data_IF_513427294229
#
_entry.id   IF_513427294229
#
_cell.length_a   1.000
_cell.length_b   1.000
_cell.length_c   1.000
_cell.angle_alpha   90.00
_cell.angle_beta   90.00
_cell.angle_gamma   90.00
#
_symmetry.space_group_name_H-M   'P 1'
#
loop_
_entity.id
_entity.type
_entity.pdbx_description
1 polymer ?
#
# COMPACT_ATOMS: atom_id res chain seq x y z
N UNK A 1 -3.89 -8.02 -19.32
CA UNK A 1 -3.60 -7.31 -18.62
C UNK A 1 -2.77 -7.07 -17.13
N UNK A 2 -2.13 -8.29 -16.97
CA UNK A 2 -1.13 -8.30 -15.91
C UNK A 2 -0.01 -6.97 -16.64
N UNK A 3 0.18 -7.36 -17.43
CA UNK A 3 1.62 -6.62 -17.73
C UNK A 3 1.04 -4.96 -17.47
N UNK A 4 0.40 -4.47 -17.20
CA UNK A 4 -0.56 -2.95 -16.84
C UNK A 4 -0.29 -2.69 -15.62
N UNK A 5 -0.10 -3.89 -14.82
CA UNK A 5 0.44 -3.30 -13.04
C UNK A 5 2.12 -3.88 -12.93
N UNK A 6 2.72 -4.68 -13.92
CA UNK A 6 3.91 -5.25 -13.74
C UNK A 6 4.88 -4.45 -13.93
N UNK A 7 5.56 -4.36 -12.62
CA UNK A 7 6.72 -2.94 -12.17
C UNK A 7 6.45 -2.33 -11.37
N UNK A 8 5.11 -2.19 -12.00
CA UNK A 8 4.19 -0.53 -11.41
C UNK A 8 4.53 -0.57 -9.62
N UNK A 9 4.75 0.62 -9.09
CA UNK A 9 4.73 0.95 -7.39
C UNK A 9 3.39 1.22 -7.24
N UNK A 10 2.65 0.48 -6.57
CA UNK A 10 1.07 0.84 -6.41
C UNK A 10 1.47 1.21 -4.92
N UNK A 11 0.75 2.18 -4.31
CA UNK A 11 0.48 2.46 -2.42
C UNK A 11 -0.78 1.68 -2.79
N UNK A 12 -1.12 1.11 -1.50
CA UNK A 12 -2.70 1.07 -1.24
C UNK A 12 -2.63 1.16 0.67
N UNK A 13 -3.58 2.13 0.68
CA UNK A 13 -3.72 2.61 2.52
C UNK A 13 -5.26 1.38 2.53
N UNK A 14 -4.93 1.19 4.26
CA UNK A 14 -6.07 0.51 4.67
C UNK A 14 -5.82 -0.94 3.97
N UNK A 15 -4.81 -1.99 3.88
CA UNK A 15 -4.21 -2.80 3.27
C UNK A 15 -4.65 -3.87 4.37
N UNK A 16 -4.57 -3.51 5.14
CA UNK A 16 -4.83 -5.20 5.28
C UNK A 16 -6.20 -5.50 6.21
N UNK A 17 -7.14 -5.44 5.31
CA UNK A 17 -8.45 -5.79 5.33
C UNK A 17 -9.44 -5.55 4.49
N UNK A 18 -9.97 -6.05 4.08
CA UNK A 18 -11.66 -5.93 3.21
C UNK A 18 -11.06 -5.70 1.62
N UNK A 19 -11.58 -4.59 0.76
CA UNK A 19 -10.73 -4.37 -0.43
C UNK A 19 -9.69 -4.25 -0.68
N UNK A 20 -8.65 -3.66 0.38
CA UNK A 20 -7.60 -3.43 0.38
C UNK A 20 -6.90 -4.42 0.08
N UNK A 21 -7.26 -5.52 1.21
CA UNK A 21 -6.30 -7.12 1.09
C UNK A 21 -6.56 -7.35 -0.12
N UNK A 22 -7.41 -7.35 -0.80
CA UNK A 22 -7.95 -8.05 -1.81
C UNK A 22 -7.01 -7.41 -3.31
N UNK A 23 -6.93 -5.89 -2.64
CA UNK A 23 -6.15 -5.34 -4.14
C UNK A 23 -4.65 -5.25 -4.22
N UNK A 24 -4.11 -5.76 -2.80
CA UNK A 24 -2.81 -6.15 -3.00
C UNK A 24 -2.47 -7.40 -3.19
N UNK A 25 -2.94 -8.56 -2.71
CA UNK A 25 -3.04 -9.57 -3.72
C UNK A 25 -3.32 -9.82 -4.90
N UNK A 26 -4.24 -9.16 -5.30
CA UNK A 26 -4.11 -9.27 -6.54
C UNK A 26 -3.60 -8.45 -7.55
N UNK A 27 -2.59 -7.31 -6.92
CA UNK A 27 -1.39 -6.53 -7.33
C UNK A 27 -0.35 -7.12 -7.44
N UNK A 28 -0.19 -7.64 -6.29
CA UNK A 28 1.30 -8.44 -6.28
C UNK A 28 1.34 -9.54 -7.17
N UNK A 29 0.19 -10.46 -7.15
CA UNK A 29 0.01 -12.01 -8.48
C UNK A 29 0.29 -11.26 -9.38
N UNK A 30 0.07 -9.91 -10.00
CA UNK A 30 0.44 -9.33 -11.56
C UNK A 30 1.97 -8.65 -11.49
N UNK A 31 2.34 -8.72 -10.52
CA UNK A 31 4.09 -8.28 -10.41
C UNK A 31 4.02 -6.86 -10.35
N UNK A 32 3.32 -6.76 -9.98
CA UNK A 32 3.53 -5.12 -9.25
C UNK A 32 4.09 -5.04 -7.76
N UNK A 33 4.48 -3.90 -7.37
CA UNK A 33 5.25 -3.57 -6.24
C UNK A 33 4.49 -2.48 -5.05
N UNK A 34 4.12 -3.52 -4.18
CA UNK A 34 3.07 -2.70 -3.27
C UNK A 34 3.75 -1.98 -2.09
N UNK A 35 2.98 -0.92 -1.91
CA UNK A 35 3.19 0.08 -0.60
C UNK A 35 2.30 -0.15 0.45
N UNK A 36 2.37 -0.52 1.40
CA UNK A 36 1.13 -1.34 2.28
C UNK A 36 1.04 -0.03 3.31
N UNK A 37 0.49 0.41 3.49
CA UNK A 37 -0.10 1.48 4.97
C UNK A 37 -0.81 0.92 5.29
N UNK A 38 -0.94 1.18 6.67
CA UNK A 38 -2.01 0.09 7.61
C UNK A 38 -1.35 0.33 9.15
N UNK A 39 -2.24 0.15 10.15
CA UNK A 39 -2.19 0.34 11.30
C UNK A 39 -1.55 -0.83 11.98
N UNK A 40 -2.35 -2.03 11.45
CA UNK A 40 -1.95 -3.44 12.47
C UNK A 40 -0.65 -3.91 11.58
N UNK A 41 0.10 -4.28 12.49
CA UNK A 41 1.15 -4.13 12.39
C UNK A 41 1.38 -5.83 11.88
N UNK A 42 0.82 -6.33 12.93
CA UNK A 42 1.05 -8.19 13.09
C UNK A 42 0.25 -8.35 11.35
N UNK A 43 -0.66 -7.85 11.37
CA UNK A 43 -1.53 -8.13 9.46
C UNK A 43 -0.61 -7.74 8.60
N UNK A 44 -0.04 -6.52 8.49
CA UNK A 44 1.12 -6.51 7.48
C UNK A 44 2.38 -7.26 7.40
N UNK A 45 2.59 -7.64 8.22
CA UNK A 45 3.45 -8.51 8.46
C UNK A 45 3.56 -9.92 7.42
N UNK A 46 2.23 -10.14 7.94
CA UNK A 46 1.87 -11.20 7.52
C UNK A 46 1.68 -11.77 5.77
N UNK A 47 1.08 -10.30 5.77
CA UNK A 47 0.58 -10.17 4.14
C UNK A 47 1.67 -9.45 3.45
N UNK A 48 2.80 -8.94 4.34
CA UNK A 48 4.60 -8.56 3.24
C UNK A 48 4.90 -10.63 2.78
N UNK A 49 4.51 -10.70 3.98
CA UNK A 49 5.52 -12.39 3.94
C UNK A 49 4.81 -12.65 2.79
N UNK A 50 3.39 -13.10 2.70
CA UNK A 50 2.31 -13.64 1.67
C UNK A 50 2.77 -12.94 0.26
N UNK A 51 2.57 -11.96 0.11
CA UNK A 51 3.41 -11.07 -1.53
C UNK A 51 4.80 -11.42 -1.89
N UNK A 52 5.44 -11.32 -0.94
CA UNK A 52 6.97 -11.58 -1.10
C UNK A 52 7.26 -12.76 -1.99
N UNK A 53 6.32 -13.63 -2.11
CA UNK A 53 6.86 -14.64 -3.25
C UNK A 53 6.16 -14.15 -4.23
N UNK A 54 5.43 -12.88 -5.13
CA UNK A 54 5.20 -13.06 -6.39
C UNK A 54 6.33 -11.70 -6.62
N UNK A 55 6.42 -11.09 -5.76
CA UNK A 55 6.95 -9.54 -6.50
C UNK A 55 7.73 -8.89 -5.61
N UNK A 56 9.13 -9.00 -6.04
CA UNK A 56 10.42 -8.00 -5.55
C UNK A 56 10.10 -7.08 -4.20
N UNK A 57 9.82 -5.35 -5.01
CA UNK A 57 10.06 -4.68 -4.16
C UNK A 57 8.40 -4.04 -3.35
N UNK A 58 8.19 -4.82 -2.18
CA UNK A 58 7.07 -4.45 -1.27
C UNK A 58 7.95 -4.00 -0.06
N UNK A 59 7.04 -2.78 0.57
CA UNK A 59 6.91 -1.82 1.97
C UNK A 59 6.31 -2.01 2.53
N UNK A 60 6.15 -1.54 3.66
CA UNK A 60 5.50 -1.77 5.30
C UNK A 60 5.49 -0.52 5.18
N UNK A 61 4.65 0.63 5.92
CA UNK A 61 4.83 1.43 6.55
C UNK A 61 3.29 1.95 7.52
N UNK A 62 3.66 2.14 8.78
CA UNK A 62 2.79 1.60 9.66
C UNK A 62 2.41 2.88 10.10
N UNK A 63 1.17 3.04 9.84
CA UNK A 63 0.75 4.17 9.91
C UNK A 63 -0.57 4.88 10.13
N UNK A 64 -1.07 5.13 10.89
CA UNK A 64 -2.65 5.39 11.06
C UNK A 64 -3.70 6.62 10.39
N UNK A 65 -4.23 6.96 9.57
CA UNK A 65 -4.19 7.73 8.61
C UNK A 65 -4.97 8.54 9.36
N UNK A 66 -5.68 8.21 10.52
CA UNK A 66 -6.75 9.30 11.23
C UNK A 66 -5.70 10.25 11.86
N UNK A 67 -4.45 10.29 12.29
CA UNK A 67 -3.84 10.45 13.32
C UNK A 67 -2.59 11.38 12.45
N UNK A 68 -2.76 11.32 11.21
CA UNK A 68 -1.51 11.55 10.20
C UNK A 68 -1.79 12.96 9.78
N UNK A 69 -0.54 14.17 10.40
CA UNK A 69 -0.70 15.12 9.84
C UNK A 69 0.49 15.67 9.25
N UNK A 70 0.70 17.13 8.90
CA UNK A 70 1.67 16.98 7.26
C UNK A 70 3.12 16.45 7.65
N UNK A 71 3.40 16.75 8.88
CA UNK A 71 4.60 16.35 9.05
C UNK A 71 4.95 14.62 8.98
N UNK A 72 4.04 13.88 9.67
CA UNK A 72 3.89 12.80 9.87
C UNK A 72 3.72 12.63 7.46
N UNK A 73 3.07 13.38 6.92
CA UNK A 73 2.66 12.73 5.89
C UNK A 73 4.32 13.31 5.02
N UNK A 74 4.74 14.02 5.46
CA UNK A 74 6.13 14.31 4.81
C UNK A 74 7.13 13.33 4.63
N UNK A 75 6.74 12.35 6.80
CA UNK A 75 8.05 11.41 6.78
C UNK A 75 7.60 10.24 5.83
N UNK A 76 6.49 9.87 5.46
CA UNK A 76 5.77 8.95 4.64
C UNK A 76 6.62 8.88 3.54
N UNK A 77 6.55 10.06 3.01
CA UNK A 77 6.86 10.50 1.09
C UNK A 77 8.08 10.29 1.17
N UNK A 78 8.99 10.47 2.20
CA UNK A 78 10.55 10.93 2.29
C UNK A 78 11.15 9.11 2.29
N UNK A 79 10.03 8.58 3.15
CA UNK A 79 10.52 7.01 3.29
C UNK A 79 10.36 5.98 2.16
N UNK A 80 9.25 6.45 1.70
CA UNK A 80 8.98 5.85 0.08
C UNK A 80 9.98 6.20 -1.26
N UNK A 81 10.11 7.94 -0.65
CA UNK A 81 11.64 7.72 -1.86
C UNK A 81 13.00 6.99 -1.69
N UNK A 82 13.26 6.70 -0.62
CA UNK A 82 14.20 6.23 -0.40
C UNK A 82 14.28 4.70 -1.18
N UNK A 83 13.16 4.31 -1.39
CA UNK A 83 13.16 2.97 -2.08
C UNK A 83 12.17 3.14 -3.71
N UNK A 84 11.39 4.05 -3.87
CA UNK A 84 10.67 4.00 -5.21
C UNK A 84 11.41 5.41 -5.48
N UNK A 85 11.36 5.77 -7.16
CA UNK A 85 11.30 6.46 -7.83
C UNK A 85 10.10 7.63 -7.87
N UNK A 86 9.14 6.82 -8.05
CA UNK A 86 8.11 7.35 -8.50
C UNK A 86 6.74 6.51 -7.71
N UNK A 87 5.52 6.88 -7.54
CA UNK A 87 4.14 6.32 -7.27
C UNK A 87 2.98 5.93 -8.76
N UNK A 88 2.92 5.54 -8.92
CA UNK A 88 2.39 4.99 -10.07
C UNK A 88 1.04 4.83 -10.24
N UNK A 89 0.73 4.41 -8.90
CA UNK A 89 -0.97 4.38 -8.41
C UNK A 89 -1.17 4.17 -7.10
N UNK A 90 -2.21 5.34 -6.76
CA UNK A 90 -2.45 5.03 -5.10
C UNK A 90 -4.16 4.92 -5.06
N UNK A 91 -4.20 3.39 -4.31
CA UNK A 91 -5.41 3.48 -3.60
C UNK A 91 -5.82 3.33 -2.17
N UNK A 92 -6.96 4.29 -2.18
CA UNK A 92 -7.02 5.17 -0.66
C UNK A 92 -8.26 4.15 -0.40
N UNK A 93 -7.85 3.19 0.80
CA UNK A 93 -9.11 1.95 1.01
C UNK A 93 -9.27 2.17 2.54
N UNK A 94 -8.80 3.81 2.93
CA UNK A 94 -9.36 3.91 3.94
C UNK A 94 -10.63 4.23 4.78
N UNK A 95 -10.98 3.23 4.80
CA UNK A 95 -12.26 3.52 4.81
C UNK A 95 -13.05 4.79 6.03
N UNK A 96 -12.48 4.87 6.24
CA UNK A 96 -13.01 5.46 7.37
C UNK A 96 -14.03 5.99 7.61
N UNK A 97 -14.57 7.07 6.54
CA UNK A 97 -15.63 7.38 6.71
C UNK A 97 -16.22 7.46 5.63
N UNK A 98 -16.26 6.64 5.42
CA UNK A 98 -17.09 6.65 4.04
C UNK A 98 -17.36 7.40 3.09
N UNK A 99 -17.38 8.45 4.06
CA UNK A 99 -17.71 9.05 2.62
C UNK A 99 -16.98 10.19 1.68
N UNK A 100 -16.13 10.01 1.60
CA UNK A 100 -15.64 10.54 0.72
C UNK A 100 -14.80 10.24 0.11
N UNK A 101 -14.89 9.32 0.27
CA UNK A 101 -14.07 8.71 -0.53
C UNK A 101 -13.91 8.74 -2.02
N UNK A 102 -13.52 8.66 -2.49
CA UNK A 102 -13.75 8.36 -4.16
C UNK A 102 -12.72 8.55 -4.45
N UNK A 103 -12.29 7.19 -4.39
CA UNK A 103 -11.20 7.03 -5.37
C UNK A 103 -10.82 7.49 -6.52
#
# INVERSE_FOLDING_TARGET
>A
MSEVVQGKNIMITGATSGIGLELVKSFSSKGANIIMLGKDEDRLDELYDEISAHSGKNLIIRSDLRKLDEKGAIQISDEIKKYYENIDGLIHNAAILGNLTRI
#
